data_IF_802207029210
#
_entry.id   IF_802207029210
#
_cell.length_a   1.000
_cell.length_b   1.000
_cell.length_c   1.000
_cell.angle_alpha   90.00
_cell.angle_beta   90.00
_cell.angle_gamma   90.00
#
_symmetry.space_group_name_H-M   'P 1'
#
loop_
_entity.id
_entity.type
_entity.pdbx_description
1 polymer ?
#
# COMPACT_ATOMS: atom_id res chain seq x y z
N UNK A 1 -10.68 42.25 1.41
CA UNK A 1 -10.32 40.54 0.52
C UNK A 1 -10.10 39.29 1.29
N UNK A 2 -11.81 38.62 1.91
CA UNK A 2 -11.97 37.48 2.15
C UNK A 2 -12.09 36.99 1.54
N UNK A 3 -11.03 36.10 0.60
CA UNK A 3 -10.98 34.87 0.08
C UNK A 3 -11.23 33.77 1.18
N UNK A 4 -12.81 33.68 1.45
CA UNK A 4 -12.88 32.71 2.59
C UNK A 4 -12.63 31.68 1.54
N UNK A 5 -12.24 30.74 1.42
CA UNK A 5 -11.84 29.33 1.08
C UNK A 5 -12.87 28.81 1.50
N UNK A 6 -13.94 28.20 0.37
CA UNK A 6 -15.29 27.62 0.63
C UNK A 6 -14.84 25.95 1.14
N UNK A 7 -14.14 25.68 2.07
CA UNK A 7 -14.50 24.49 3.25
C UNK A 7 -15.72 24.41 2.62
N UNK A 8 -15.89 22.98 2.32
CA UNK A 8 -17.33 22.57 2.54
C UNK A 8 -16.51 21.10 3.46
N UNK A 9 -17.36 20.75 4.75
CA UNK A 9 -17.52 20.35 5.64
C UNK A 9 -16.79 18.79 5.45
N UNK A 10 -17.31 18.23 4.28
CA UNK A 10 -16.90 16.75 4.04
C UNK A 10 -15.51 17.11 3.11
N UNK A 11 -14.73 18.23 2.93
CA UNK A 11 -13.65 17.94 2.10
C UNK A 11 -12.40 17.37 2.85
N UNK A 12 -12.29 17.68 4.40
CA UNK A 12 -10.88 17.11 5.10
C UNK A 12 -11.34 15.45 4.85
N UNK A 13 -12.85 14.87 4.77
CA UNK A 13 -12.80 13.64 4.41
C UNK A 13 -12.51 13.37 3.17
N UNK A 14 -12.73 13.78 1.81
CA UNK A 14 -12.72 13.20 0.68
C UNK A 14 -11.02 13.15 0.55
N UNK A 15 -10.47 14.22 1.06
CA UNK A 15 -8.72 14.45 1.10
C UNK A 15 -8.44 13.16 1.96
N UNK A 16 -8.91 12.70 3.08
CA UNK A 16 -8.22 11.59 3.49
C UNK A 16 -8.13 10.57 2.96
N UNK A 17 -9.38 10.23 2.76
CA UNK A 17 -10.15 9.07 1.18
C UNK A 17 -9.40 9.14 -0.02
N UNK A 18 -8.56 10.06 -0.66
CA UNK A 18 -7.53 10.01 -1.91
C UNK A 18 -6.71 10.06 -1.45
N UNK A 19 -5.89 10.11 -0.67
CA UNK A 19 -4.96 9.91 0.21
C UNK A 19 -4.16 8.58 0.42
N UNK A 20 -5.71 7.79 1.43
CA UNK A 20 -5.43 6.47 1.73
C UNK A 20 -6.00 5.41 0.72
N UNK A 21 -6.47 6.02 -0.38
CA UNK A 21 -6.39 5.21 -1.49
C UNK A 21 -4.98 5.52 -2.87
N UNK A 22 -4.51 6.36 -2.48
CA UNK A 22 -2.92 6.55 -3.29
C UNK A 22 -2.19 5.83 -2.52
N UNK A 23 -1.92 5.84 -1.42
CA UNK A 23 -1.13 5.05 -0.86
C UNK A 23 -1.24 3.94 -0.51
N UNK A 24 -2.55 2.96 -0.50
CA UNK A 24 -2.55 1.59 -0.91
C UNK A 24 -2.49 1.42 -2.63
N UNK A 25 -2.71 2.00 -3.48
CA UNK A 25 -2.36 2.16 -4.62
C UNK A 25 -0.90 1.31 -5.19
N UNK A 26 0.05 2.62 -4.57
CA UNK A 26 1.47 2.50 -4.18
C UNK A 26 1.97 1.09 -3.76
N UNK A 27 1.24 0.76 -2.80
CA UNK A 27 1.78 -0.51 -1.93
C UNK A 27 1.57 -1.34 -3.01
N UNK A 28 0.53 -1.43 -3.51
CA UNK A 28 0.17 -3.20 -4.77
C UNK A 28 1.29 -2.64 -5.45
N UNK A 29 1.06 -1.65 -5.86
CA UNK A 29 2.03 -1.27 -7.42
C UNK A 29 3.45 -1.71 -7.19
N UNK A 30 4.11 -1.41 -5.93
CA UNK A 30 5.59 -1.59 -5.09
C UNK A 30 5.72 -3.17 -5.22
N UNK A 31 4.72 -3.73 -4.98
CA UNK A 31 4.94 -5.15 -4.22
C UNK A 31 4.94 -5.77 -6.04
N UNK A 32 3.82 -5.95 -6.79
CA UNK A 32 3.54 -5.98 -7.95
C UNK A 32 4.98 -6.02 -9.05
N UNK A 33 5.56 -5.02 -8.95
CA UNK A 33 7.15 -4.63 -9.99
C UNK A 33 8.05 -5.35 -9.02
N UNK A 34 8.06 -5.26 -7.85
CA UNK A 34 8.92 -6.40 -7.24
C UNK A 34 9.01 -7.62 -7.79
N UNK A 35 7.60 -8.26 -7.68
CA UNK A 35 7.43 -9.52 -8.26
C UNK A 35 7.58 -10.37 -9.53
N UNK A 36 7.78 -9.02 -10.50
CA UNK A 36 8.09 -8.78 -11.83
C UNK A 36 9.43 -9.13 -12.19
N UNK A 37 10.05 -8.11 -11.17
CA UNK A 37 11.80 -8.25 -11.66
C UNK A 37 12.87 -9.61 -11.43
N UNK A 38 11.77 -10.53 -10.17
CA UNK A 38 12.70 -11.48 -9.82
C UNK A 38 11.39 -13.03 -9.86
N UNK A 39 12.12 -13.57 -11.34
CA UNK A 39 11.80 -14.66 -11.19
C UNK A 39 11.79 -16.05 -10.55
N UNK A 40 12.68 -15.92 -9.58
CA UNK A 40 13.31 -17.29 -8.45
C UNK A 40 12.87 -17.33 -7.59
N UNK A 41 12.57 -16.22 -6.86
CA UNK A 41 12.16 -15.92 -5.50
C UNK A 41 11.33 -14.85 -5.21
N UNK A 42 9.98 -14.85 -5.93
CA UNK A 42 9.07 -13.92 -5.99
C UNK A 42 8.50 -13.38 -4.24
N UNK A 43 7.98 -14.61 -3.94
CA UNK A 43 7.84 -14.64 -2.53
C UNK A 43 8.65 -13.67 -1.36
N UNK A 44 9.94 -14.41 -1.43
CA UNK A 44 11.14 -13.75 -0.40
C UNK A 44 11.19 -12.24 -0.36
N UNK A 45 11.45 -11.40 -1.99
CA UNK A 45 11.05 -10.06 -2.27
C UNK A 45 9.56 -9.49 -2.03
N UNK A 46 8.93 -9.90 -2.34
CA UNK A 46 7.82 -9.53 -1.62
C UNK A 46 7.43 -9.20 -0.09
N UNK A 47 7.97 -9.89 0.32
CA UNK A 47 7.91 -10.09 1.89
C UNK A 47 9.14 -8.85 2.88
N UNK A 48 10.18 -8.69 1.62
CA UNK A 48 11.54 -7.86 1.93
C UNK A 48 10.70 -6.27 1.58
N UNK A 49 10.18 -6.60 0.54
CA UNK A 49 10.08 -4.60 -0.28
C UNK A 49 8.70 -4.59 0.72
N UNK A 50 7.56 -5.16 1.44
CA UNK A 50 6.62 -4.98 2.02
C UNK A 50 7.02 -4.47 3.77
N UNK A 51 7.86 -5.23 4.07
CA UNK A 51 8.60 -4.79 5.51
C UNK A 51 9.04 -3.39 5.46
N UNK A 52 10.55 -3.32 4.01
CA UNK A 52 10.98 -1.90 3.96
C UNK A 52 9.79 -0.76 3.73
N UNK A 53 8.81 -1.06 3.19
CA UNK A 53 7.66 -0.28 3.12
C UNK A 53 6.90 0.50 4.32
N UNK A 54 6.52 -0.81 4.85
CA UNK A 54 5.95 -0.40 6.00
C UNK A 54 6.93 0.37 7.37
N UNK A 55 8.28 0.22 6.83
CA UNK A 55 8.97 1.00 7.67
C UNK A 55 9.09 2.31 7.51
N UNK A 56 9.04 2.56 6.62
CA UNK A 56 9.36 4.03 5.83
C UNK A 56 7.83 4.47 6.09
N UNK A 57 6.58 3.66 5.49
CA UNK A 57 5.07 4.28 6.13
C UNK A 57 5.28 4.95 7.65
N UNK A 58 5.94 3.69 8.46
CA UNK A 58 5.42 3.96 10.08
C UNK A 58 6.02 5.03 10.47
N UNK A 59 7.49 5.69 9.70
CA UNK A 59 7.92 6.79 10.26
C UNK A 59 7.23 8.16 9.77
N UNK A 60 6.96 8.04 8.49
CA UNK A 60 5.81 9.50 8.14
C UNK A 60 4.45 9.09 8.61
N UNK A 61 3.98 8.03 9.08
CA UNK A 61 2.99 8.03 10.13
C UNK A 61 3.19 9.05 11.27
N UNK A 62 3.99 8.49 11.99
CA UNK A 62 4.86 9.26 13.25
C UNK A 62 4.87 10.71 12.96
N UNK A 63 6.01 11.22 11.69
CA UNK A 63 6.19 12.82 11.74
C UNK A 63 4.79 13.68 11.13
N UNK A 64 3.68 12.83 10.17
CA UNK A 64 2.34 13.39 9.91
C UNK A 64 0.90 13.37 10.88
N UNK A 65 0.96 11.79 11.45
CA UNK A 65 0.31 11.93 12.00
C UNK A 65 -1.23 11.53 10.89
N UNK A 66 -0.77 10.62 9.99
CA UNK A 66 -1.20 9.85 9.04
C UNK A 66 -1.33 8.39 8.92
N UNK A 67 -1.67 8.53 9.84
CA UNK A 67 -2.39 6.53 10.64
C UNK A 67 -3.22 5.90 9.79
N UNK A 68 -4.01 6.35 9.40
CA UNK A 68 -5.30 5.81 8.11
C UNK A 68 -4.20 5.38 7.03
N UNK A 69 -3.92 6.54 6.34
CA UNK A 69 -3.07 5.99 5.47
C UNK A 69 -1.66 4.77 5.48
N UNK A 70 -1.34 4.89 6.27
CA UNK A 70 -0.60 3.89 7.01
C UNK A 70 -1.13 2.30 7.22
N UNK A 71 -2.76 2.31 7.48
CA UNK A 71 -3.31 1.16 7.57
C UNK A 71 -3.22 0.90 6.71
N UNK A 72 -3.89 1.56 5.75
CA UNK A 72 -4.61 1.38 4.17
C UNK A 72 -3.72 1.08 3.65
N UNK A 73 -2.67 1.30 3.30
CA UNK A 73 -1.31 0.69 2.76
C UNK A 73 -0.57 -0.66 2.95
N UNK A 74 -0.73 -0.83 4.68
CA UNK A 74 -0.19 -2.38 5.07
C UNK A 74 -1.22 -3.25 4.81
N UNK A 75 -2.35 -3.14 4.92
CA UNK A 75 -3.34 -3.75 4.36
C UNK A 75 -4.02 -4.00 3.32
N UNK A 76 -3.42 -3.25 2.10
CA UNK A 76 -3.31 -3.34 0.87
C UNK A 76 -1.75 -4.42 0.40
N UNK A 77 -0.79 -4.07 1.07
CA UNK A 77 0.48 -4.59 1.02
C UNK A 77 0.33 -6.10 0.81
N UNK A 78 -0.48 -6.35 2.50
CA UNK A 78 -0.27 -7.80 2.86
C UNK A 78 -1.31 -8.57 2.10
N UNK A 79 -2.46 -8.08 1.50
CA UNK A 79 -3.85 -8.47 1.06
C UNK A 79 -2.85 -8.79 -0.88
N UNK A 80 -2.05 -8.27 -1.31
CA UNK A 80 -1.43 -8.49 -2.81
C UNK A 80 -0.32 -9.58 -2.43
N UNK A 81 0.12 -9.87 -1.20
CA UNK A 81 1.06 -10.66 -0.70
C UNK A 81 0.55 -12.14 -0.58
N UNK A 82 -0.68 -11.89 0.11
CA UNK A 82 -1.54 -13.32 -0.23
C UNK A 82 -2.48 -13.50 -1.11
N UNK A 83 -2.46 -12.90 -1.87
CA UNK A 83 -2.82 -12.94 -3.47
C UNK A 83 -1.70 -13.40 -4.15
N UNK A 84 -0.35 -13.07 -4.40
CA UNK A 84 0.68 -13.51 -5.05
C UNK A 84 0.84 -14.89 -4.64
N UNK A 85 0.84 -15.23 -3.29
CA UNK A 85 1.42 -16.30 -2.66
C UNK A 85 0.12 -17.66 -2.93
N UNK A 86 -1.52 -17.70 -3.18
CA UNK A 86 -2.55 -18.26 -3.58
C UNK A 86 -2.41 -18.67 -4.77
N UNK A 87 -1.69 -17.37 -5.79
CA UNK A 87 -1.58 -17.60 -7.44
C UNK A 87 -0.18 -18.61 -7.58
N UNK A 88 0.90 -18.48 -7.05
CA UNK A 88 1.74 -19.23 -6.90
C UNK A 88 1.53 -20.84 -6.50
N UNK A 89 1.11 -21.16 -5.47
CA UNK A 89 0.33 -22.27 -4.60
C UNK A 89 -0.57 -22.95 -5.68
N UNK A 90 -1.40 -22.59 -6.74
CA UNK A 90 -2.25 -22.95 -7.55
C UNK A 90 -1.61 -23.54 -8.48
N UNK A 91 -0.46 -23.04 -8.80
CA UNK A 91 0.72 -22.87 -10.23
C UNK A 91 1.40 -24.18 -10.09
N UNK A 92 1.83 -24.68 -8.75
CA UNK A 92 2.43 -25.52 -8.46
C UNK A 92 1.40 -26.91 -7.83
N UNK A 93 0.13 -26.84 -7.75
CA UNK A 93 -0.50 -27.99 -7.70
C UNK A 93 -1.46 -28.43 -8.87
N UNK A 94 -0.98 -27.77 -10.07
CA UNK A 94 -1.41 -27.88 -11.53
C UNK A 94 -0.43 -28.69 -12.37
N UNK A 95 0.87 -29.23 -11.66
CA UNK A 95 2.18 -29.95 -12.14
C UNK A 95 2.18 -30.97 -11.82
#
# INVERSE_FOLDING_TARGET
>A
MVSGTCHASWFPLAESCSLALGAASIAVFAVLFACCMAPSQKLTVAYVVLAVGALCALTLAIELQAWLEFFSAVIAGMSTVVAVRRWHQNRSDAK
#
